data_IF_932571707924
#
_entry.id   IF_932571707924
#
_cell.length_a   1.000
_cell.length_b   1.000
_cell.length_c   1.000
_cell.angle_alpha   90.00
_cell.angle_beta   90.00
_cell.angle_gamma   90.00
#
_symmetry.space_group_name_H-M   'P 1'
#
loop_
_entity.id
_entity.type
_entity.pdbx_description
1 polymer ?
#
# COMPACT_ATOMS: atom_id res chain seq x y z
N UNK A 1 -12.66 6.30 -9.13
CA UNK A 1 -13.44 6.83 -10.58
C UNK A 1 -13.99 7.94 -9.70
N UNK A 2 -13.87 9.24 -10.12
CA UNK A 2 -15.04 9.87 -10.29
C UNK A 2 -15.38 10.56 -11.44
N UNK A 3 -17.06 11.50 -11.71
CA UNK A 3 -17.29 12.10 -12.28
C UNK A 3 -17.34 12.97 -12.06
N UNK A 4 -16.74 14.26 -12.63
CA UNK A 4 -16.47 15.60 -12.85
C UNK A 4 -17.99 16.32 -13.32
N UNK A 5 -19.09 17.24 -13.07
CA UNK A 5 -19.91 17.58 -13.57
C UNK A 5 -19.13 19.14 -14.14
N UNK A 6 -19.32 19.99 -14.91
CA UNK A 6 -19.27 20.91 -15.28
C UNK A 6 -20.46 21.56 -15.54
N UNK A 7 -20.63 23.02 -16.66
CA UNK A 7 -21.53 24.29 -16.85
C UNK A 7 -21.71 23.22 -17.89
N UNK A 8 -23.13 23.78 -19.12
CA UNK A 8 -23.34 23.54 -20.62
C UNK A 8 -21.96 23.67 -21.54
N UNK A 9 -21.90 22.70 -22.50
CA UNK A 9 -20.77 23.06 -23.67
C UNK A 9 -20.32 24.15 -24.34
N UNK A 10 -22.17 24.31 -24.18
CA UNK A 10 -22.41 26.13 -24.75
C UNK A 10 -22.18 27.14 -23.98
N UNK A 11 -21.10 27.12 -22.86
CA UNK A 11 -20.94 28.14 -21.93
C UNK A 11 -19.09 27.93 -21.53
N UNK A 12 -18.99 27.09 -22.37
CA UNK A 12 -17.14 26.94 -22.33
C UNK A 12 -16.22 28.40 -22.49
N UNK A 13 -15.83 28.68 -21.70
CA UNK A 13 -14.91 29.84 -21.72
C UNK A 13 -15.90 31.19 -21.53
N UNK A 14 -17.14 31.19 -21.13
CA UNK A 14 -17.78 32.26 -21.13
C UNK A 14 -17.61 33.18 -19.79
N UNK A 15 -17.15 32.14 -18.48
CA UNK A 15 -17.30 32.30 -17.23
C UNK A 15 -18.55 32.27 -16.69
N UNK A 16 -19.30 31.85 -17.15
CA UNK A 16 -20.67 30.88 -16.56
C UNK A 16 -20.58 30.95 -15.15
N UNK A 17 -21.32 30.75 -14.50
CA UNK A 17 -21.56 30.78 -13.28
C UNK A 17 -21.42 28.61 -13.02
N UNK A 18 -20.26 28.37 -11.91
CA UNK A 18 -19.49 26.99 -11.52
C UNK A 18 -18.86 26.68 -12.70
N UNK A 19 -18.34 27.29 -14.00
CA UNK A 19 -17.50 27.23 -15.40
C UNK A 19 -16.07 26.63 -13.89
N UNK A 20 -15.92 25.07 -14.34
CA UNK A 20 -14.69 24.95 -13.84
C UNK A 20 -14.18 23.88 -14.98
N UNK A 21 -12.95 23.69 -15.40
CA UNK A 21 -11.87 23.09 -16.11
C UNK A 21 -11.60 21.74 -15.09
N UNK A 22 -12.10 20.14 -15.15
CA UNK A 22 -11.91 19.56 -14.81
C UNK A 22 -10.77 19.16 -15.07
N UNK A 23 -10.21 19.24 -16.16
CA UNK A 23 -8.62 18.57 -16.74
C UNK A 23 -7.71 19.38 -15.99
N UNK A 24 -7.72 20.70 -15.76
CA UNK A 24 -6.34 21.39 -15.10
C UNK A 24 -6.86 21.42 -13.32
N UNK A 25 -7.59 20.75 -12.93
CA UNK A 25 -8.21 21.17 -11.68
C UNK A 25 -7.89 19.72 -10.95
N UNK A 26 -7.87 18.61 -11.90
CA UNK A 26 -7.54 17.09 -11.26
C UNK A 26 -5.77 16.55 -11.99
N UNK A 27 -5.30 17.56 -12.71
CA UNK A 27 -4.06 17.09 -13.53
C UNK A 27 -2.91 16.25 -12.42
N UNK A 28 -3.18 16.71 -11.37
CA UNK A 28 -1.95 16.77 -10.63
C UNK A 28 -2.23 15.40 -9.29
N UNK A 29 -3.13 15.39 -9.16
CA UNK A 29 -4.00 13.55 -8.44
C UNK A 29 -4.54 12.99 -9.12
N UNK A 30 -4.75 13.02 -10.85
CA UNK A 30 -5.17 11.64 -11.85
C UNK A 30 -4.41 11.42 -12.51
N UNK A 31 -3.91 10.03 -12.77
CA UNK A 31 -3.67 9.39 -14.16
C UNK A 31 -4.45 9.14 -15.38
N UNK A 32 -5.48 9.45 -15.24
CA UNK A 32 -6.64 9.28 -16.43
C UNK A 32 -7.57 10.79 -16.17
N UNK A 33 -7.70 11.69 -16.83
CA UNK A 33 -8.28 13.06 -16.72
C UNK A 33 -8.82 13.18 -17.59
N UNK A 34 -9.71 13.54 -18.58
CA UNK A 34 -10.56 13.62 -19.61
C UNK A 34 -12.18 13.98 -19.59
N UNK A 35 -12.77 15.02 -20.38
CA UNK A 35 -14.12 15.52 -20.77
C UNK A 35 -14.73 14.80 -21.96
N UNK A 36 -15.64 14.16 -21.87
CA UNK A 36 -16.85 13.68 -22.77
C UNK A 36 -17.17 14.90 -23.56
N UNK A 37 -17.32 15.07 -24.67
CA UNK A 37 -17.89 16.17 -25.10
C UNK A 37 -19.08 15.77 -26.40
N UNK A 38 -19.06 14.13 -26.78
CA UNK A 38 -20.44 13.76 -26.98
C UNK A 38 -20.74 12.68 -26.82
N UNK A 39 -22.17 12.45 -26.73
CA UNK A 39 -22.88 10.67 -26.13
C UNK A 39 -21.87 9.80 -26.67
N UNK A 40 -21.73 9.85 -27.92
CA UNK A 40 -20.85 8.56 -28.49
C UNK A 40 -19.86 8.13 -28.23
N UNK A 41 -19.13 9.10 -27.33
CA UNK A 41 -17.58 8.76 -26.70
C UNK A 41 -17.91 8.57 -25.14
N UNK A 42 -19.09 8.62 -24.46
CA UNK A 42 -19.15 8.34 -23.03
C UNK A 42 -18.94 7.39 -22.51
N UNK A 43 -19.63 6.02 -23.32
CA UNK A 43 -19.33 4.87 -22.92
C UNK A 43 -17.75 4.20 -23.17
N UNK A 44 -17.09 4.73 -24.11
CA UNK A 44 -15.63 5.12 -24.01
C UNK A 44 -14.59 4.87 -23.00
N UNK A 45 -14.94 6.27 -23.32
CA UNK A 45 -13.89 7.00 -22.01
C UNK A 45 -14.72 6.96 -20.98
N UNK A 46 -15.99 5.91 -20.09
CA UNK A 46 -15.89 5.79 -19.42
C UNK A 46 -15.38 4.26 -18.87
N UNK A 47 -15.32 3.37 -19.83
CA UNK A 47 -14.37 2.03 -20.34
C UNK A 47 -13.39 2.33 -19.74
N UNK A 48 -12.39 3.11 -20.42
CA UNK A 48 -11.11 3.49 -20.17
C UNK A 48 -10.57 4.22 -18.72
N UNK A 49 -12.06 5.22 -18.62
CA UNK A 49 -11.53 5.57 -16.96
C UNK A 49 -11.72 4.64 -16.07
N UNK A 50 -12.72 3.16 -16.00
CA UNK A 50 -12.73 2.43 -15.28
C UNK A 50 -11.44 1.23 -14.68
N UNK A 51 -10.81 1.16 -16.93
CA UNK A 51 -10.18 0.41 -16.83
C UNK A 51 -8.61 0.84 -15.75
N UNK A 52 -8.30 2.25 -16.11
CA UNK A 52 -7.31 3.06 -15.68
C UNK A 52 -7.40 2.71 -13.85
N UNK A 53 -8.28 2.89 -13.47
CA UNK A 53 -8.69 2.97 -12.06
C UNK A 53 -8.23 1.97 -11.43
N UNK A 54 -8.88 0.36 -11.67
CA UNK A 54 -8.60 -0.92 -11.69
C UNK A 54 -7.86 -1.14 -11.69
N UNK A 55 -6.60 -1.01 -13.01
CA UNK A 55 -5.87 -1.67 -13.13
C UNK A 55 -4.72 -1.29 -13.03
N UNK A 56 -4.22 0.02 -13.01
CA UNK A 56 -3.64 1.15 -12.29
C UNK A 56 -3.56 1.26 -11.07
N UNK A 57 -4.63 1.25 -10.23
CA UNK A 57 -4.99 2.02 -9.05
C UNK A 57 -4.59 3.00 -8.62
N UNK A 58 -4.78 4.03 -9.97
CA UNK A 58 -4.84 5.67 -10.18
C UNK A 58 -6.37 6.07 -9.71
N UNK A 59 -6.40 7.64 -9.24
CA UNK A 59 -7.32 8.41 -9.78
C UNK A 59 -7.40 8.84 -11.13
N UNK A 60 -9.14 8.16 -11.50
CA UNK A 60 -9.66 8.42 -12.80
C UNK A 60 -10.61 9.36 -12.48
N UNK A 61 -11.22 10.37 -13.67
CA UNK A 61 -11.70 11.56 -13.28
C UNK A 61 -12.28 11.72 -14.77
N UNK A 62 -13.24 11.36 -15.03
CA UNK A 62 -14.57 11.94 -16.22
C UNK A 62 -15.18 12.88 -16.24
N UNK A 63 -15.08 13.70 -16.71
CA UNK A 63 -15.37 15.33 -16.96
C UNK A 63 -17.25 15.06 -17.57
N UNK A 64 -17.98 15.79 -17.17
CA UNK A 64 -19.13 15.72 -17.94
C UNK A 64 -20.08 16.92 -18.27
N UNK A 65 -19.98 17.47 -19.51
CA UNK A 65 -20.86 19.08 -19.45
C UNK A 65 -22.14 18.49 -19.24
N UNK A 66 -23.11 19.42 -18.27
CA UNK A 66 -24.71 19.45 -17.99
C UNK A 66 -25.52 19.24 -18.96
N UNK A 67 -25.23 19.31 -20.62
CA UNK A 67 -26.21 19.30 -21.51
C UNK A 67 -26.04 17.78 -22.13
N UNK A 68 -24.94 17.09 -21.87
CA UNK A 68 -24.51 16.23 -22.47
C UNK A 68 -25.03 15.04 -21.34
N UNK A 69 -24.74 15.49 -19.92
CA UNK A 69 -25.58 14.31 -18.72
C UNK A 69 -27.18 14.63 -19.23
N UNK A 70 -27.60 15.23 -19.73
CA UNK A 70 -29.23 15.16 -20.25
C UNK A 70 -29.84 15.21 -21.46
N UNK A 71 -28.56 14.64 -22.27
CA UNK A 71 -28.90 13.85 -23.71
C UNK A 71 -29.71 12.35 -23.51
N UNK A 72 -29.59 12.06 -24.73
CA UNK A 72 -30.78 10.66 -25.04
C UNK A 72 -29.06 9.69 -24.97
N UNK A 73 -29.06 8.53 -24.60
CA UNK A 73 -27.93 7.70 -24.80
C UNK A 73 -28.01 7.09 -26.01
N UNK A 74 -27.13 6.63 -26.87
CA UNK A 74 -26.49 5.82 -27.58
C UNK A 74 -27.43 4.79 -27.85
N UNK A 75 -28.05 4.17 -29.10
CA UNK A 75 -28.88 3.22 -28.91
C UNK A 75 -27.68 1.67 -29.03
N UNK A 76 -25.92 1.95 -29.49
CA UNK A 76 -25.91 0.89 -29.74
C UNK A 76 -24.24 1.19 -29.35
N UNK A 77 -23.95 1.42 -28.40
CA UNK A 77 -22.78 1.88 -27.75
C UNK A 77 -21.31 0.56 -28.02
N UNK A 78 -20.84 1.43 -28.78
CA UNK A 78 -19.21 1.35 -28.89
C UNK A 78 -18.45 -0.03 -28.18
N UNK A 79 -18.99 0.65 -26.63
CA UNK A 79 -17.61 -0.06 -25.68
C UNK A 79 -18.65 -1.42 -25.52
N UNK A 80 -17.70 -2.27 -24.74
CA UNK A 80 -17.34 -3.76 -24.31
C UNK A 80 -17.28 -3.46 -22.67
N UNK A 81 -17.75 -3.72 -21.69
CA UNK A 81 -16.86 -3.52 -20.20
C UNK A 81 -16.92 -5.01 -19.96
N UNK A 82 -15.07 -5.20 -20.77
CA UNK A 82 -14.63 -6.16 -20.41
C UNK A 82 -13.35 -5.57 -19.34
N UNK A 83 -12.86 -6.07 -18.39
CA UNK A 83 -11.99 -5.94 -17.65
C UNK A 83 -10.71 -7.33 -17.71
N UNK A 84 -9.76 -7.03 -18.28
CA UNK A 84 -8.61 -7.45 -18.25
C UNK A 84 -7.87 -8.30 -17.09
N UNK A 85 -7.67 -9.08 -17.03
CA UNK A 85 -7.14 -10.00 -15.99
C UNK A 85 -5.94 -9.09 -15.37
N UNK A 86 -5.59 -8.86 -14.26
CA UNK A 86 -4.48 -7.46 -14.06
C UNK A 86 -3.25 -8.79 -14.12
N UNK A 87 -1.95 -8.58 -14.54
CA UNK A 87 -0.77 -9.01 -14.86
C UNK A 87 -0.26 -9.27 -13.57
N UNK A 88 0.13 -10.45 -13.33
CA UNK A 88 1.11 -10.55 -12.02
C UNK A 88 2.49 -10.20 -12.18
N UNK A 89 3.20 -9.30 -11.56
CA UNK A 89 4.68 -9.26 -11.80
C UNK A 89 5.54 -10.27 -10.74
N UNK A 90 6.40 -11.00 -10.91
CA UNK A 90 6.93 -11.56 -10.36
C UNK A 90 8.84 -11.45 -10.55
N UNK A 91 9.70 -10.84 -9.26
CA UNK A 91 11.42 -10.84 -9.59
C UNK A 91 11.77 -11.67 -10.04
N UNK A 92 12.77 -11.79 -10.72
CA UNK A 92 13.89 -12.92 -11.55
C UNK A 92 14.28 -13.94 -10.93
N UNK A 93 14.01 -15.26 -11.24
CA UNK A 93 14.99 -16.31 -10.16
C UNK A 93 16.17 -15.72 -9.22
N UNK A 94 17.36 -15.46 -10.17
CA UNK A 94 18.50 -14.79 -9.45
C UNK A 94 18.20 -13.88 -8.82
N UNK A 95 17.28 -13.11 -8.47
CA UNK A 95 16.96 -11.85 -7.50
C UNK A 95 16.32 -12.53 -6.39
N UNK A 96 15.27 -13.59 -6.54
CA UNK A 96 14.82 -14.29 -5.83
C UNK A 96 16.13 -15.41 -5.00
N UNK A 97 17.10 -15.46 -5.59
CA UNK A 97 17.87 -16.36 -4.74
C UNK A 97 18.76 -15.38 -3.84
N UNK A 98 19.34 -14.12 -4.49
CA UNK A 98 19.50 -13.23 -3.57
C UNK A 98 18.58 -13.24 -2.11
N UNK A 99 18.21 -12.96 -2.84
CA UNK A 99 17.13 -12.65 -1.37
C UNK A 99 17.08 -13.90 -0.60
N UNK A 100 16.71 -15.03 -0.98
CA UNK A 100 17.22 -16.10 -0.10
C UNK A 100 18.05 -16.17 0.81
N UNK A 101 19.47 -16.05 -0.20
CA UNK A 101 20.55 -15.80 0.55
C UNK A 101 20.83 -14.68 1.82
N UNK A 102 20.49 -13.16 1.85
CA UNK A 102 20.04 -12.37 2.92
C UNK A 102 19.50 -12.85 4.06
N UNK A 103 17.96 -13.50 3.87
CA UNK A 103 17.51 -14.13 4.64
C UNK A 103 18.16 -15.10 5.36
N UNK A 104 18.37 -16.49 4.70
CA UNK A 104 19.21 -17.87 5.03
C UNK A 104 20.61 -16.71 6.18
N UNK A 105 21.34 -15.76 5.64
CA UNK A 105 22.41 -15.53 6.08
C UNK A 105 22.16 -14.47 7.40
N UNK A 106 20.97 -13.71 7.35
CA UNK A 106 20.59 -13.32 8.87
C UNK A 106 20.16 -13.61 10.49
N UNK A 107 20.46 -13.34 11.40
CA UNK A 107 19.89 -13.81 12.21
C UNK A 107 18.54 -12.77 13.23
N UNK A 108 18.42 -11.79 12.69
CA UNK A 108 17.53 -10.79 13.34
C UNK A 108 16.44 -9.97 12.38
N UNK A 109 15.79 -10.52 12.25
CA UNK A 109 14.85 -10.11 10.71
C UNK A 109 13.77 -9.66 10.94
N UNK A 110 13.15 -8.53 10.55
CA UNK A 110 12.13 -7.47 10.62
C UNK A 110 11.06 -7.90 9.55
N UNK A 111 10.04 -8.11 9.45
CA UNK A 111 9.40 -7.71 8.17
C UNK A 111 8.28 -6.38 8.80
N UNK A 112 8.53 -5.57 7.68
CA UNK A 112 7.27 -4.17 7.34
C UNK A 112 6.56 -3.87 6.86
N UNK A 113 5.18 -3.71 6.37
CA UNK A 113 4.21 -4.32 5.52
C UNK A 113 3.54 -3.27 5.31
N UNK A 114 3.01 -2.53 4.29
CA UNK A 114 2.71 -1.18 3.86
C UNK A 114 0.97 -1.94 2.82
N UNK A 115 0.65 -1.41 2.49
CA UNK A 115 -0.71 -1.75 1.67
C UNK A 115 -0.55 -2.57 0.44
N UNK A 116 0.36 -2.25 -0.25
CA UNK A 116 0.54 -3.54 -1.09
C UNK A 116 1.01 -4.84 -0.56
N UNK A 117 1.04 -4.98 0.27
CA UNK A 117 0.52 -6.28 1.21
C UNK A 117 -0.22 -6.85 1.43
N UNK A 118 -1.30 -6.62 1.31
CA UNK A 118 -2.88 -6.73 2.00
C UNK A 118 -3.34 -8.11 1.10
N UNK A 119 -2.93 -8.45 0.19
CA UNK A 119 -3.81 -9.40 -0.53
C UNK A 119 -2.91 -10.45 0.00
N UNK A 120 -1.67 -10.61 1.03
CA UNK A 120 -0.67 -11.73 0.73
C UNK A 120 -0.80 -12.00 2.55
N UNK A 121 -1.83 -11.95 3.36
CA UNK A 121 -1.76 -12.11 4.74
C UNK A 121 -1.19 -13.33 5.03
N UNK A 122 -1.70 -14.50 4.63
CA UNK A 122 -1.18 -16.05 4.59
C UNK A 122 -0.11 -16.10 4.34
N UNK A 123 0.40 -15.54 3.49
CA UNK A 123 1.69 -15.76 2.85
C UNK A 123 3.06 -15.18 3.82
N UNK A 124 2.72 -13.53 4.35
CA UNK A 124 3.62 -12.82 5.26
C UNK A 124 3.03 -13.62 6.94
N UNK A 125 2.12 -14.04 7.49
CA UNK A 125 2.55 -15.41 8.56
C UNK A 125 3.20 -16.29 8.20
N UNK A 126 2.65 -17.24 7.54
CA UNK A 126 3.91 -18.10 6.94
C UNK A 126 5.02 -17.73 6.76
N UNK A 127 6.15 -16.88 6.09
CA UNK A 127 6.76 -16.49 5.92
C UNK A 127 7.49 -16.13 7.70
N UNK A 128 6.88 -15.10 8.08
CA UNK A 128 7.05 -14.66 9.50
C UNK A 128 7.23 -15.97 10.68
N UNK A 129 6.79 -17.18 10.00
CA UNK A 129 6.83 -18.16 10.94
C UNK A 129 7.96 -18.92 10.36
N UNK A 130 8.59 -19.37 9.31
CA UNK A 130 9.43 -19.90 8.66
C UNK A 130 10.93 -19.11 9.56
N UNK A 131 10.69 -17.50 9.35
CA UNK A 131 12.30 -16.94 9.77
C UNK A 131 12.31 -16.20 10.94
N UNK A 132 11.24 -16.79 11.74
CA UNK A 132 11.09 -16.23 13.04
C UNK A 132 11.12 -14.74 13.31
N UNK A 133 10.44 -14.39 12.12
CA UNK A 133 10.45 -12.57 12.41
C UNK A 133 9.21 -11.77 12.89
N UNK A 134 8.78 -10.80 13.59
CA UNK A 134 8.37 -9.86 14.22
C UNK A 134 7.79 -9.20 12.44
N UNK A 135 6.40 -8.58 12.62
CA UNK A 135 6.00 -7.77 11.82
C UNK A 135 5.48 -6.66 12.21
N UNK A 136 5.95 -5.69 11.88
CA UNK A 136 5.43 -4.42 11.87
C UNK A 136 4.85 -4.18 10.45
N UNK A 137 3.84 -2.53 10.34
CA UNK A 137 3.24 -2.16 9.68
C UNK A 137 2.43 -0.96 9.80
N UNK A 138 2.62 -0.34 8.43
CA UNK A 138 1.97 0.98 8.46
C UNK A 138 0.83 1.16 8.73
N UNK A 139 0.20 2.55 8.83
CA UNK A 139 -1.30 2.88 9.18
C UNK A 139 -2.38 2.29 8.20
N UNK A 140 -1.90 2.34 6.50
CA UNK A 140 -3.09 1.65 5.70
C UNK A 140 -2.82 0.52 5.73
N UNK A 141 -2.00 -0.18 5.94
CA UNK A 141 -1.62 -1.81 6.42
C UNK A 141 -2.54 -2.31 7.40
N UNK A 142 -2.38 -1.35 8.65
CA UNK A 142 -3.10 -2.43 10.02
C UNK A 142 -4.40 -3.03 9.53
N UNK A 143 -5.43 -2.38 8.46
CA UNK A 143 -6.54 -3.65 9.09
C UNK A 143 -6.56 -5.15 7.76
N UNK A 144 -5.35 -5.21 7.32
CA UNK A 144 -4.77 -6.31 6.82
C UNK A 144 -3.95 -7.01 6.97
N UNK A 145 -2.71 -6.33 8.16
CA UNK A 145 -2.08 -7.38 8.95
C UNK A 145 -1.99 -7.35 10.20
N UNK A 146 -2.89 -6.63 10.74
CA UNK A 146 -2.81 -6.86 12.27
C UNK A 146 -3.69 -7.75 12.54
N UNK A 147 -5.18 -8.21 12.55
CA UNK A 147 -5.39 -9.53 12.68
C UNK A 147 -5.23 -10.76 12.55
N UNK A 148 -5.52 -12.08 13.69
CA UNK A 148 -4.95 -13.78 13.33
C UNK A 148 -3.55 -12.89 13.10
N UNK A 149 -2.50 -12.50 13.74
CA UNK A 149 -1.48 -12.04 13.42
C UNK A 149 0.16 -12.20 14.94
N UNK A 150 0.23 -13.64 14.95
CA UNK A 150 0.51 -14.12 16.58
C UNK A 150 2.04 -13.07 16.24
N UNK A 151 2.62 -12.92 14.95
CA UNK A 151 3.72 -11.54 14.91
C UNK A 151 4.03 -10.48 14.87
N UNK A 152 2.77 -10.06 15.54
CA UNK A 152 2.78 -8.92 15.69
C UNK A 152 3.00 -8.22 16.62
N UNK A 153 3.87 -6.75 16.31
CA UNK A 153 4.26 -6.03 16.89
C UNK A 153 4.28 -4.65 16.40
N UNK A 154 3.14 -3.91 15.80
CA UNK A 154 2.32 -2.76 15.86
C UNK A 154 2.53 -1.97 14.85
N UNK A 155 2.11 -0.89 14.88
CA UNK A 155 2.15 0.12 13.88
C UNK A 155 3.54 1.23 13.87
N UNK A 156 4.32 1.77 13.21
CA UNK A 156 5.18 2.75 13.21
C UNK A 156 4.68 3.77 12.61
N UNK A 157 4.97 4.78 12.83
CA UNK A 157 5.15 6.12 12.01
C UNK A 157 4.79 7.38 13.15
N UNK A 158 4.11 8.19 12.88
CA UNK A 158 3.54 9.88 13.42
C UNK A 158 2.90 9.20 14.22
N UNK A 159 1.48 8.44 14.19
CA UNK A 159 0.53 7.61 14.84
C UNK A 159 0.95 6.30 15.31
N UNK A 160 2.26 6.17 15.36
CA UNK A 160 2.48 4.32 15.18
C UNK A 160 3.26 4.58 17.20
N UNK A 161 3.44 3.50 16.97
CA UNK A 161 3.76 2.88 18.74
C UNK A 161 5.95 2.76 18.34
N UNK A 162 6.48 2.87 19.54
CA UNK A 162 7.80 2.39 19.45
C UNK A 162 8.50 1.34 19.39
N UNK A 163 7.55 -0.03 19.83
CA UNK A 163 7.64 -1.20 19.35
C UNK A 163 8.42 -2.08 17.74
N UNK A 164 7.35 -1.04 17.08
CA UNK A 164 7.89 -1.86 15.39
C UNK A 164 8.94 -0.72 14.59
N UNK A 165 9.04 0.22 15.33
CA UNK A 165 10.32 1.30 15.51
C UNK A 165 11.32 0.33 16.19
N UNK A 166 11.38 0.37 17.14
CA UNK A 166 12.77 -0.49 17.66
C UNK A 166 13.00 -1.91 17.42
N UNK A 167 11.85 -2.58 16.57
CA UNK A 167 12.39 -4.11 16.15
C UNK A 167 13.36 -3.55 14.69
N UNK A 168 12.92 -2.63 14.18
CA UNK A 168 13.14 -2.55 12.46
C UNK A 168 15.30 -1.47 13.15
N UNK A 169 15.12 -1.03 14.04
CA UNK A 169 16.29 -0.28 14.51
C UNK A 169 17.48 -1.74 15.22
N UNK A 170 16.86 -2.60 15.41
CA UNK A 170 17.55 -3.95 16.31
C UNK A 170 17.53 -5.02 15.42
N UNK A 171 17.06 -4.89 14.23
CA UNK A 171 17.76 -6.08 12.82
C UNK A 171 18.99 -5.66 11.90
N UNK A 172 19.17 -6.76 11.72
CA UNK A 172 20.17 -7.20 10.70
C UNK A 172 19.94 -7.02 9.29
N UNK A 173 18.33 -7.56 9.26
CA UNK A 173 17.70 -7.65 8.15
C UNK A 173 16.20 -6.27 8.16
N UNK A 174 16.08 -5.91 7.39
CA UNK A 174 14.64 -5.28 7.09
C UNK A 174 14.00 -5.33 5.80
N UNK A 175 12.66 -6.28 5.98
CA UNK A 175 12.44 -7.02 4.97
C UNK A 175 11.20 -5.69 5.06
N UNK A 176 11.12 -5.03 3.79
CA UNK A 176 9.94 -4.02 3.66
C UNK A 176 8.94 -4.40 1.69
N UNK A 177 7.75 -4.80 2.62
CA UNK A 177 6.53 -5.34 1.53
C UNK A 177 5.65 -4.47 1.63
N UNK A 178 5.54 -4.11 0.21
CA UNK A 178 4.30 -3.61 -0.54
C UNK A 178 4.17 -2.02 0.35
N UNK A 179 5.27 -1.43 0.83
CA UNK A 179 5.51 -0.12 1.01
C UNK A 179 6.42 0.87 0.68
N UNK A 180 6.07 2.09 0.77
CA UNK A 180 6.70 3.34 -0.17
C UNK A 180 6.35 4.07 1.33
N UNK A 181 6.66 3.93 2.71
CA UNK A 181 6.83 4.64 3.70
C UNK A 181 7.68 6.00 4.14
N UNK A 182 6.50 6.75 3.94
CA UNK A 182 7.01 8.33 3.80
C UNK A 182 8.33 8.91 4.68
N UNK A 183 8.28 8.32 5.68
CA UNK A 183 9.28 9.13 6.84
C UNK A 183 10.54 8.66 6.92
N UNK A 184 11.81 8.64 5.68
CA UNK A 184 13.42 8.31 6.21
C UNK A 184 13.90 8.75 7.27
N UNK A 185 13.30 9.62 8.29
CA UNK A 185 13.89 9.27 9.73
C UNK A 185 13.67 8.19 10.51
N UNK A 186 12.60 7.75 10.06
CA UNK A 186 12.32 6.57 10.94
C UNK A 186 13.11 5.01 10.56
N UNK A 187 14.19 5.07 9.15
CA UNK A 187 14.10 3.90 8.55
C UNK A 187 15.86 3.35 9.28
N UNK A 188 15.96 2.54 9.53
CA UNK A 188 17.30 2.48 10.09
C UNK A 188 18.47 2.42 9.24
N UNK A 189 19.75 3.00 9.76
CA UNK A 189 20.79 3.27 8.65
C UNK A 189 21.93 1.56 8.93
N UNK A 190 21.80 1.28 10.15
CA UNK A 190 22.51 0.21 10.37
C UNK A 190 22.42 -0.92 9.86
N UNK A 191 20.63 -1.12 9.27
CA UNK A 191 20.54 -2.85 8.78
C UNK A 191 20.91 -2.93 7.24
N UNK A 192 20.67 -4.08 6.41
CA UNK A 192 20.08 -4.54 5.29
C UNK A 192 18.76 -4.28 5.40
N UNK A 193 18.17 -3.36 4.27
CA UNK A 193 17.29 -3.42 3.47
C UNK A 193 16.99 -3.55 2.32
N UNK A 194 15.74 -4.86 2.27
CA UNK A 194 15.39 -5.32 1.13
C UNK A 194 13.95 -4.79 0.75
N UNK A 195 13.62 -4.08 -0.21
CA UNK A 195 12.22 -3.64 -0.36
C UNK A 195 11.47 -4.44 -1.99
N UNK A 196 10.64 -5.65 -1.50
CA UNK A 196 9.40 -5.76 -2.57
C UNK A 196 8.04 -4.67 -2.85
N UNK A 197 8.26 -4.50 -3.91
CA UNK A 197 7.17 -3.35 -4.36
C UNK A 197 6.80 -3.56 -5.79
N UNK A 198 5.30 -3.58 -6.18
CA UNK A 198 4.64 -3.66 -7.77
C UNK A 198 5.18 -2.43 -8.34
N UNK A 199 5.51 -1.43 -7.73
CA UNK A 199 5.71 -0.02 -8.16
C UNK A 199 7.10 -0.34 -8.77
N UNK A 200 8.32 -0.63 -9.47
CA UNK A 200 9.81 -0.76 -9.21
C UNK A 200 10.54 0.67 -9.21
N UNK A 201 9.90 1.70 -9.57
CA UNK A 201 10.14 3.24 -9.64
C UNK A 201 10.08 3.80 -8.28
N UNK A 202 9.47 3.59 -7.49
CA UNK A 202 9.36 3.63 -5.99
C UNK A 202 10.42 2.90 -4.81
N UNK A 203 11.00 1.82 -5.37
CA UNK A 203 12.09 1.38 -4.48
C UNK A 203 13.39 2.15 -4.50
N UNK A 204 13.62 2.33 -3.05
CA UNK A 204 15.17 2.88 -3.25
C UNK A 204 14.69 4.34 -2.27
N UNK A 205 13.32 4.73 -2.96
CA UNK A 205 12.88 6.19 -2.60
C UNK A 205 13.07 7.15 -1.10
N UNK A 206 13.16 6.14 -0.19
CA UNK A 206 13.38 6.38 1.13
C UNK A 206 14.00 6.07 2.32
N UNK A 207 14.74 5.31 1.29
CA UNK A 207 16.04 4.42 2.31
C UNK A 207 17.16 3.95 1.09
N UNK A 208 18.42 3.95 2.00
CA UNK A 208 19.44 2.86 1.14
C UNK A 208 19.05 1.53 1.27
N UNK A 209 18.77 1.02 0.11
CA UNK A 209 18.39 -0.36 0.01
C UNK A 209 19.43 -1.19 -0.36
N UNK A 210 19.69 -2.25 -0.16
CA UNK A 210 20.29 -3.34 -0.66
C UNK A 210 20.21 -4.50 -1.42
N UNK A 211 18.85 -4.77 -1.54
CA UNK A 211 18.50 -5.12 -3.04
C UNK A 211 16.92 -4.62 -3.58
N UNK A 212 16.36 -4.74 -4.11
CA UNK A 212 15.09 -4.14 -4.97
C UNK A 212 14.73 -5.28 -5.29
N UNK A 213 13.18 -5.83 -5.57
CA UNK A 213 12.29 -6.64 -6.04
C UNK A 213 11.16 -6.07 -6.39
N UNK A 214 11.30 -5.53 -8.17
CA UNK A 214 10.13 -5.71 -8.81
C UNK A 214 9.47 -6.77 -8.73
N UNK A 215 7.93 -6.86 -8.01
CA UNK A 215 7.08 -7.81 -7.84
C UNK A 215 5.81 -7.82 -6.88
N UNK A 216 4.80 -8.44 -7.16
CA UNK A 216 3.58 -8.58 -6.02
C UNK A 216 4.05 -9.61 -4.90
N UNK A 217 3.82 -8.99 -4.03
CA UNK A 217 4.63 -9.92 -2.35
C UNK A 217 3.86 -10.88 -2.22
N UNK A 218 2.37 -11.56 -2.75
CA UNK A 218 2.01 -12.26 -2.78
C UNK A 218 3.07 -13.45 -3.39
N UNK A 219 2.79 -13.52 -4.87
CA UNK A 219 3.74 -14.42 -5.60
C UNK A 219 5.13 -14.29 -5.50
N UNK A 220 5.83 -13.36 -4.96
CA UNK A 220 6.96 -13.19 -4.90
C UNK A 220 7.55 -14.03 -3.61
N UNK A 221 6.53 -14.14 -2.71
CA UNK A 221 6.77 -15.00 -1.26
C UNK A 221 6.75 -16.26 -1.93
N UNK A 222 5.51 -17.03 -2.21
CA UNK A 222 5.14 -18.21 -2.73
C UNK A 222 6.74 -18.42 -3.06
N UNK A 223 7.23 -18.07 -4.37
CA UNK A 223 8.07 -18.75 -5.07
C UNK A 223 9.89 -18.30 -4.53
N UNK A 224 9.19 -17.83 -2.97
CA UNK A 224 10.46 -17.29 -2.03
C UNK A 224 10.57 -18.74 -1.06
N UNK A 225 9.56 -19.20 -1.07
CA UNK A 225 9.29 -20.17 0.30
C UNK A 225 10.70 -21.47 -0.05
N UNK A 226 10.32 -22.11 -1.25
CA UNK A 226 11.57 -23.28 -1.93
C UNK A 226 12.63 -22.85 -1.15
N UNK A 227 13.38 -21.87 -1.66
CA UNK A 227 14.74 -20.75 -1.32
C UNK A 227 15.22 -20.64 0.22
N UNK A 228 14.11 -20.24 1.14
CA UNK A 228 14.81 -20.45 2.44
C UNK A 228 14.59 -21.82 3.28
N UNK A 229 15.79 -21.53 4.08
CA UNK A 229 15.57 -22.62 5.48
C UNK A 229 14.83 -21.51 6.68
N UNK A 230 13.69 -22.77 7.57
CA UNK A 230 13.14 -22.50 8.49
C UNK A 230 14.47 -22.26 9.45
N UNK A 231 14.08 -21.26 10.28
CA UNK A 231 14.94 -20.69 11.60
C UNK A 231 14.89 -21.81 12.70
N UNK A 232 15.57 -22.12 13.51
CA UNK A 232 15.16 -22.57 14.99
C UNK A 232 14.97 -21.35 15.99
N UNK A 233 15.99 -20.69 15.90
CA UNK A 233 16.78 -19.76 17.02
C UNK A 233 14.91 -18.33 16.80
N UNK A 234 14.20 -18.20 17.66
CA UNK A 234 13.49 -17.63 17.87
C UNK A 234 13.81 -15.98 19.06
N UNK A 235 14.46 -16.14 19.21
CA UNK A 235 14.66 -15.22 20.91
C UNK A 235 14.24 -13.54 20.30
N UNK A 236 14.96 -13.73 18.97
CA UNK A 236 14.51 -11.88 18.47
C UNK A 236 13.13 -11.29 18.42
N UNK A 237 12.15 -12.61 17.89
CA UNK A 237 11.10 -12.53 17.90
C UNK A 237 10.30 -12.41 19.45
N UNK A 238 10.72 -13.08 20.00
CA UNK A 238 9.97 -13.49 21.42
C UNK A 238 10.24 -11.80 22.51
N UNK A 239 11.51 -11.60 22.04
CA UNK A 239 11.92 -9.72 22.47
C UNK A 239 11.17 -9.47 21.99
N UNK A 240 10.72 -9.00 20.48
CA UNK A 240 10.10 -7.80 20.40
C UNK A 240 8.61 -7.97 20.75
N UNK A 241 7.93 -9.27 20.67
CA UNK A 241 6.72 -9.19 21.03
C UNK A 241 6.59 -9.20 22.52
N UNK A 242 7.20 -9.43 23.37
CA UNK A 242 7.37 -8.78 24.63
C UNK A 242 7.51 -7.50 25.16
N UNK A 243 8.35 -7.11 24.43
CA UNK A 243 8.00 -5.23 24.11
C UNK A 243 6.69 -4.95 23.98
N UNK A 244 6.22 -5.64 22.92
CA UNK A 244 4.92 -4.57 22.22
C UNK A 244 3.73 -4.98 23.44
N UNK A 245 4.00 -6.74 24.27
CA UNK A 245 2.78 -6.63 24.78
C UNK A 245 2.64 -5.85 25.95
N UNK A 246 4.21 -5.51 26.51
CA UNK A 246 4.64 -4.91 27.65
C UNK A 246 3.55 -3.25 27.76
N UNK A 247 4.10 -2.76 25.82
CA UNK A 247 3.14 -1.59 25.59
C UNK A 247 1.65 -1.69 25.30
N UNK A 248 1.16 -2.98 25.13
CA UNK A 248 -0.56 -3.09 25.24
C UNK A 248 -1.04 -3.03 26.48
N UNK A 249 -0.22 -3.35 27.09
CA UNK A 249 -0.79 -3.48 28.79
C UNK A 249 -0.77 -2.12 29.46
N UNK A 250 0.44 -1.58 29.35
CA UNK A 250 0.25 0.45 29.22
C UNK A 250 -0.70 0.57 28.81
N UNK A 251 -0.98 0.92 27.52
CA UNK A 251 -1.86 1.51 26.66
C UNK A 251 -3.49 1.18 27.22
N UNK A 252 -3.94 -0.58 27.58
CA UNK A 252 -4.95 -0.58 28.31
C UNK A 252 -5.35 0.07 29.68
N UNK A 253 -4.09 0.24 30.32
CA UNK A 253 -4.07 0.73 31.63
C UNK A 253 -4.51 2.32 31.64
N UNK A 254 -3.57 2.89 30.55
CA UNK A 254 -4.54 4.33 30.03
C UNK A 254 -5.73 4.54 29.52
N UNK A 255 -6.25 3.75 28.74
CA UNK A 255 -7.65 3.95 28.41
C UNK A 255 -8.76 4.09 29.68
N UNK A 256 -8.48 2.87 30.43
CA UNK A 256 -8.89 2.62 31.31
C UNK A 256 -9.32 3.98 32.97
N UNK A 257 -8.62 4.83 32.74
CA UNK A 257 -8.25 6.01 33.66
C UNK A 257 -9.41 6.70 33.17
N UNK A 258 -10.20 7.19 34.40
CA UNK A 258 -11.53 7.77 34.36
C UNK A 258 -10.83 9.18 34.20
N UNK A 259 -11.61 9.95 33.20
CA UNK A 259 -11.46 11.34 33.19
C UNK A 259 -11.65 12.34 34.78
N UNK A 260 -11.18 12.99 35.03
CA UNK A 260 -11.65 14.01 36.49
C UNK A 260 -13.14 14.84 35.69
N UNK A 261 -13.55 15.52 36.54
CA UNK A 261 -14.09 16.92 36.06
C UNK A 261 -13.76 17.90 35.17
N UNK A 262 -12.80 17.92 35.80
CA UNK A 262 -12.03 18.87 34.70
C UNK A 262 -11.40 18.12 33.05
N UNK A 263 -10.85 17.09 33.47
CA UNK A 263 -10.65 16.41 32.35
C UNK A 263 -10.85 15.45 31.20
N UNK A 264 -11.10 15.39 29.89
CA UNK A 264 -11.29 13.81 29.34
C UNK A 264 -10.21 12.88 29.58
N UNK A 265 -10.26 11.94 29.68
CA UNK A 265 -9.42 10.67 29.85
C UNK A 265 -9.30 10.94 28.81
N UNK A 266 -7.86 10.42 28.45
CA UNK A 266 -6.53 10.18 27.14
C UNK A 266 -7.67 8.90 26.28
#
# INVERSE_FOLDING_TARGET
FAIASTCSSSEFGTSYFQETNPIKLFSDCSGYNQIATTPAQFPRMLQGALQHAILKKEVAVLGIPGDLAASQPEENPTATFALPSRAIYRPLDSELQKFAELINSSERITIYCGIGAKEAHTEIIKFASMIKAPIGYSFKAKMAIQYDNPYEIGMTGLLGFPSAYTSMHESDLLILLGTDFPYEAFMPKECKIVQIDIRPERIGRRAKIDLGLGGDVKDTLQALFPLIYEKENDDFLQKQLKIYGKLKEKMAALADKKGSEKNIAP
#
